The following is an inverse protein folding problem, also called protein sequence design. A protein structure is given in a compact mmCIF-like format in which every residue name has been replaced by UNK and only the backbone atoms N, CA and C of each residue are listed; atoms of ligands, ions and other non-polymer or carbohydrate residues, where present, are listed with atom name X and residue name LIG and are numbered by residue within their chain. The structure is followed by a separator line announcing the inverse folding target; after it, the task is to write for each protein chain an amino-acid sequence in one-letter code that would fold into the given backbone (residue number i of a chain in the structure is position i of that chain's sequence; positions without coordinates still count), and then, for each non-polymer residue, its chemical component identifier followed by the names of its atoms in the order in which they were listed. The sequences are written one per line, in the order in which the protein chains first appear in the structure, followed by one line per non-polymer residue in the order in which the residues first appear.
data_IF_924919338559
#
_entry.id   IF_924919338559
#
_cell.length_a   1.000
_cell.length_b   1.000
_cell.length_c   1.000
_cell.angle_alpha   90.00
_cell.angle_beta   90.00
_cell.angle_gamma   90.00
#
_symmetry.space_group_name_H-M   'P 1'
#
loop_
_entity.id
_entity.type
_entity.pdbx_description
1 polymer ?
#
# COMPACT_ATOMS: atom_id res chain seq x y z
N UNK A 1 -15.96 14.57 12.83
CA UNK A 1 -16.23 14.59 11.10
C UNK A 1 -14.93 15.54 10.42
N UNK A 2 -14.67 16.87 11.12
CA UNK A 2 -13.94 17.80 10.56
C UNK A 2 -12.68 16.90 10.68
N UNK A 3 -11.71 16.29 11.91
CA UNK A 3 -10.53 15.77 12.18
C UNK A 3 -10.36 14.53 11.18
N UNK A 4 -11.37 13.62 10.91
CA UNK A 4 -11.13 12.74 10.21
C UNK A 4 -11.17 13.13 8.46
N UNK A 5 -11.94 14.04 8.43
CA UNK A 5 -12.03 14.34 6.66
C UNK A 5 -10.36 14.83 6.61
N UNK A 6 -9.96 15.53 7.72
CA UNK A 6 -8.72 16.36 7.52
C UNK A 6 -7.47 14.44 7.32
N UNK A 7 -7.76 13.86 8.28
CA UNK A 7 -7.10 12.52 8.15
C UNK A 7 -7.29 11.73 6.99
N UNK A 8 -8.13 11.91 6.51
CA UNK A 8 -8.18 10.66 4.90
C UNK A 8 -7.94 11.92 3.72
N UNK A 9 -7.86 13.09 4.10
CA UNK A 9 -7.07 14.54 3.10
C UNK A 9 -5.30 14.20 2.96
N UNK A 10 -5.03 13.90 4.08
CA UNK A 10 -3.55 14.05 4.80
C UNK A 10 -2.99 12.71 3.72
N UNK A 11 -3.82 11.34 4.58
CA UNK A 11 -3.71 10.17 3.64
C UNK A 11 -3.55 9.95 1.97
N UNK A 12 -5.02 11.04 1.57
CA UNK A 12 -4.86 11.31 -0.40
C UNK A 12 -3.49 11.77 -0.60
N UNK A 13 -2.83 13.29 0.07
CA UNK A 13 -1.96 13.91 -0.27
C UNK A 13 -0.78 12.62 -0.45
N UNK A 14 -0.78 12.20 0.79
CA UNK A 14 0.68 10.96 0.96
C UNK A 14 0.80 9.70 -0.03
N UNK A 15 -0.51 9.60 -0.37
CA UNK A 15 -0.48 8.70 -1.28
C UNK A 15 -0.23 9.11 -3.02
N UNK A 16 -0.92 10.62 -3.02
CA UNK A 16 -0.02 11.19 -4.49
C UNK A 16 1.31 11.46 -4.05
N UNK A 17 2.13 11.61 -2.88
CA UNK A 17 3.10 11.97 -2.62
C UNK A 17 4.39 10.70 -3.40
N UNK A 18 3.85 9.48 -2.87
CA UNK A 18 4.20 7.97 -3.18
C UNK A 18 3.75 8.12 -4.52
N UNK A 19 2.79 8.01 -5.33
CA UNK A 19 3.01 8.19 -7.10
C UNK A 19 3.75 9.19 -7.77
N UNK A 20 4.18 10.06 -7.03
CA UNK A 20 5.73 11.09 -7.49
C UNK A 20 6.23 10.08 -7.33
N UNK A 21 7.07 9.78 -5.93
CA UNK A 21 8.01 8.93 -5.81
C UNK A 21 8.21 7.74 -6.75
N UNK A 22 6.95 6.95 -6.98
CA UNK A 22 7.22 5.49 -7.91
C UNK A 22 7.48 5.86 -9.37
N UNK A 23 6.92 7.10 -9.69
CA UNK A 23 7.15 7.44 -11.15
C UNK A 23 8.98 7.96 -11.36
N UNK A 24 9.52 8.66 -10.17
CA UNK A 24 11.04 9.04 -10.31
C UNK A 24 11.75 7.66 -10.30
N UNK A 25 11.14 6.71 -9.63
CA UNK A 25 11.74 5.52 -9.45
C UNK A 25 11.62 4.32 -10.64
N UNK A 26 10.56 4.44 -11.09
CA UNK A 26 9.85 3.62 -12.36
C UNK A 26 11.53 4.16 -13.25
N UNK A 27 11.16 5.58 -13.94
CA UNK A 27 12.61 5.95 -14.38
C UNK A 27 13.67 5.46 -14.46
N UNK A 28 14.52 5.29 -13.20
CA UNK A 28 15.42 4.88 -12.89
C UNK A 28 15.80 3.55 -13.01
N UNK A 29 14.69 2.39 -12.49
CA UNK A 29 14.72 1.25 -13.07
C UNK A 29 14.74 1.13 -14.17
N UNK A 30 14.09 1.46 -15.11
CA UNK A 30 13.67 1.43 -16.79
C UNK A 30 15.22 2.29 -16.72
N UNK A 31 15.61 2.33 -16.53
CA UNK A 31 17.22 2.78 -17.21
C UNK A 31 18.33 2.30 -17.02
N UNK A 32 18.05 1.25 -15.78
CA UNK A 32 19.16 0.10 -15.50
C UNK A 32 18.55 -1.41 -16.00
N UNK A 33 17.82 -1.53 -17.36
CA UNK A 33 17.40 -2.62 -17.84
C UNK A 33 16.12 -2.86 -16.77
N UNK A 34 15.23 -2.43 -16.15
CA UNK A 34 14.19 -2.72 -15.50
C UNK A 34 13.03 -3.07 -16.21
N UNK A 35 12.56 -4.03 -15.94
CA UNK A 35 11.49 -4.93 -16.90
C UNK A 35 9.95 -5.12 -15.96
N UNK A 36 9.31 -4.24 -16.48
CA UNK A 36 7.78 -4.20 -15.70
C UNK A 36 7.20 -5.48 -15.69
N UNK A 37 6.63 -5.88 -14.55
CA UNK A 37 6.05 -7.25 -14.73
C UNK A 37 4.37 -6.75 -14.13
N UNK A 38 3.31 -7.57 -14.39
CA UNK A 38 1.44 -7.62 -13.79
C UNK A 38 1.03 -6.07 -14.12
N UNK A 39 1.31 -5.49 -15.47
CA UNK A 39 0.86 -4.35 -15.77
C UNK A 39 -0.56 -4.22 -15.76
N UNK A 40 -1.23 -4.59 -15.99
CA UNK A 40 -2.76 -5.40 -15.86
C UNK A 40 -3.31 -5.16 -14.29
N UNK A 41 -2.78 -5.49 -13.45
CA UNK A 41 -3.13 -5.38 -11.97
C UNK A 41 -2.98 -3.90 -11.13
N UNK A 42 -2.08 -3.41 -11.77
CA UNK A 42 -1.83 -1.86 -11.19
C UNK A 42 -3.24 -0.69 -11.42
N UNK A 43 -4.44 -0.81 -12.59
CA UNK A 43 -5.43 0.13 -12.54
C UNK A 43 -6.30 -0.24 -11.39
N UNK A 44 -6.66 -1.47 -11.17
CA UNK A 44 -7.18 -2.36 -10.53
C UNK A 44 -6.87 -1.44 -8.57
N UNK A 45 -5.27 -1.80 -8.43
CA UNK A 45 -5.14 -1.24 -7.59
C UNK A 45 -5.21 0.33 -7.61
N UNK A 46 -5.12 0.92 -7.99
CA UNK A 46 -5.16 2.26 -8.33
C UNK A 46 -6.93 3.07 -7.68
N UNK A 47 -7.87 2.21 -8.42
CA UNK A 47 -9.09 2.29 -8.05
C UNK A 47 -9.79 1.80 -6.52
N UNK A 48 -9.27 0.26 -6.52
CA UNK A 48 -9.36 0.15 -5.11
C UNK A 48 -8.54 1.02 -4.17
N UNK A 49 -7.99 1.85 -3.63
CA UNK A 49 -7.10 2.74 -2.51
C UNK A 49 -7.67 3.91 -2.63
N UNK A 50 -8.25 4.45 -4.49
CA UNK A 50 -8.86 5.19 -4.10
C UNK A 50 -10.41 5.09 -3.72
N UNK A 51 -11.22 3.92 -4.44
CA UNK A 51 -12.35 3.46 -3.34
C UNK A 51 -12.36 3.45 -2.04
N UNK A 52 -11.28 3.07 -1.69
CA UNK A 52 -11.13 3.34 0.49
C UNK A 52 -11.54 4.67 0.73
N UNK A 53 -10.55 5.64 0.00
CA UNK A 53 -10.11 7.04 0.57
C UNK A 53 -11.66 7.50 0.21
N UNK A 54 -12.23 7.34 -0.85
CA UNK A 54 -13.42 7.57 -1.32
C UNK A 54 -14.90 6.90 -0.04
N UNK A 55 -14.79 5.44 0.12
CA UNK A 55 -15.43 4.84 0.83
C UNK A 55 -15.78 5.44 2.03
N UNK A 56 -14.45 5.69 2.70
CA UNK A 56 -14.08 6.16 4.01
C UNK A 56 -14.73 7.33 4.52
N UNK A 57 -15.06 8.34 3.31
CA UNK A 57 -15.71 9.43 3.73
C UNK A 57 -17.28 9.45 3.22
N UNK A 58 -17.57 8.60 2.27
CA UNK A 58 -18.99 8.72 2.26
C UNK A 58 -19.80 7.68 3.02
N UNK A 59 -19.52 6.47 3.42
CA UNK A 59 -19.56 5.29 4.30
C UNK A 59 -20.00 6.72 5.80
N UNK A 60 -19.38 6.99 6.23
CA UNK A 60 -19.11 7.87 7.49
C UNK A 60 -20.02 8.71 7.31
N UNK A 61 -19.98 9.41 6.14
CA UNK A 61 -20.99 10.69 6.14
C UNK A 61 -22.63 10.14 5.83
N UNK A 62 -22.94 9.49 4.99
CA UNK A 62 -24.24 8.96 4.47
C UNK A 62 -24.77 7.87 5.70
N UNK A 63 -23.89 6.96 6.67
CA UNK A 63 -24.23 6.11 7.36
C UNK A 63 -24.20 6.39 9.23
N UNK A 64 -24.05 7.78 9.11
CA UNK A 64 -23.81 8.22 10.18
C UNK A 64 -22.78 7.57 11.48
N UNK A 65 -21.77 7.31 10.23
CA UNK A 65 -21.23 6.47 11.44
C UNK A 65 -20.45 6.85 12.68
N UNK A 66 -20.53 6.51 14.15
CA UNK A 66 -19.98 6.87 15.37
C UNK A 66 -18.69 6.95 15.11
N UNK A 67 -18.00 7.99 16.13
CA UNK A 67 -16.48 7.50 16.42
C UNK A 67 -16.40 7.34 17.91
N UNK A 68 -15.96 5.86 18.34
CA UNK A 68 -16.36 5.11 19.12
C UNK A 68 -14.54 5.08 19.66
N UNK A 69 -14.26 5.92 20.89
CA UNK A 69 -12.47 6.23 21.18
C UNK A 69 -12.21 4.74 21.58
N UNK A 70 -12.92 4.17 22.26
CA UNK A 70 -12.23 2.43 22.44
C UNK A 70 -11.98 1.60 21.08
N UNK A 71 -12.52 2.16 20.12
CA UNK A 71 -11.80 1.73 18.74
C UNK A 71 -11.55 2.23 17.84
N UNK A 72 -11.45 3.93 17.91
CA UNK A 72 -10.99 4.81 16.79
C UNK A 72 -9.40 5.27 17.25
N UNK A 73 -9.94 5.31 18.17
CA UNK A 73 -7.66 5.34 18.73
C UNK A 73 -6.65 4.31 18.53
N UNK A 74 -7.20 2.87 19.05
CA UNK A 74 -6.65 2.35 18.92
C UNK A 74 -6.28 2.14 17.07
N UNK A 75 -7.59 2.35 16.20
CA UNK A 75 -6.87 2.08 15.03
C UNK A 75 -6.07 3.46 13.93
N UNK A 76 -6.57 4.51 14.91
CA UNK A 76 -5.75 5.86 14.33
C UNK A 76 -4.29 5.21 14.62
N UNK A 77 -3.75 4.90 16.12
CA UNK A 77 -2.38 4.64 15.95
C UNK A 77 -2.02 3.40 14.84
N UNK A 78 -3.15 2.31 14.79
CA UNK A 78 -2.52 1.16 13.82
C UNK A 78 -2.16 1.97 12.43
N UNK A 79 -3.19 2.91 12.20
CA UNK A 79 -2.71 3.27 10.73
C UNK A 79 -1.80 3.74 10.82
N UNK A 80 -1.23 4.88 11.77
CA UNK A 80 0.15 5.44 11.63
C UNK A 80 1.15 4.45 11.59
N UNK A 81 0.85 3.96 12.31
CA UNK A 81 1.98 2.57 12.18
C UNK A 81 2.17 1.69 11.05
N UNK A 82 1.26 1.70 10.07
CA UNK A 82 1.25 1.17 8.80
C UNK A 82 1.83 2.14 8.36
N UNK A 83 1.86 3.46 8.22
CA UNK A 83 2.33 5.01 7.63
C UNK A 83 3.77 4.80 7.82
N UNK A 84 4.48 4.29 9.31
CA UNK A 84 5.38 4.84 9.52
C UNK A 84 6.40 3.35 8.83
N UNK A 85 5.78 1.78 8.94
CA UNK A 85 6.55 1.39 7.95
C UNK A 85 6.26 1.42 6.81
N UNK A 86 5.21 1.26 6.22
CA UNK A 86 5.26 2.12 4.73
C UNK A 86 6.87 3.27 4.13
N UNK A 87 6.61 4.03 4.96
CA UNK A 87 7.51 5.37 4.81
C UNK A 87 9.09 4.30 5.22
N UNK A 88 9.10 3.49 5.98
CA UNK A 88 10.81 2.85 6.45
C UNK A 88 10.87 1.86 5.51
N UNK A 89 10.08 1.38 4.55
CA UNK A 89 10.59 0.21 3.42
C UNK A 89 10.26 1.50 2.14
N UNK A 90 9.96 2.48 2.02
CA UNK A 90 10.17 3.38 0.87
C UNK A 90 11.59 4.24 1.16
N UNK A 91 12.11 4.13 2.16
CA UNK A 91 13.72 4.47 2.61
C UNK A 91 14.95 3.03 2.32
N UNK A 92 14.31 2.31 2.92
CA UNK A 92 15.57 1.38 2.76
C UNK A 92 15.72 0.42 1.91
N UNK A 93 14.30 0.59 0.44
CA UNK A 93 14.09 0.12 -0.62
C UNK A 93 14.99 1.53 -1.56
N UNK A 94 15.00 2.38 -1.12
CA UNK A 94 15.11 3.75 -1.91
C UNK A 94 14.82 3.62 -3.50
N UNK A 95 15.96 3.92 -4.34
CA UNK A 95 15.24 4.09 -5.84
C UNK A 95 14.62 2.56 -6.55
N UNK A 96 14.66 1.89 -5.66
CA UNK A 96 14.23 0.43 -5.85
C UNK A 96 12.65 0.37 -5.37
N UNK A 97 12.31 1.14 -4.97
CA UNK A 97 11.07 1.12 -4.39
C UNK A 97 9.89 1.99 -5.66
N UNK A 98 8.79 0.69 -6.01
CA UNK A 98 7.84 0.74 -7.17
C UNK A 98 6.86 0.97 -6.64
N UNK A 99 5.10 1.28 -6.77
CA UNK A 99 4.10 1.02 -6.72
C UNK A 99 3.69 -0.15 -7.95
N UNK A 100 4.57 0.08 -8.71
CA UNK A 100 4.13 -1.08 -10.15
C UNK A 100 5.29 -2.56 -9.77
N UNK A 101 5.22 -3.22 -10.00
CA UNK A 101 6.32 -4.46 -9.93
C UNK A 101 7.55 -4.50 -11.28
N UNK A 102 8.53 -3.87 -10.79
CA UNK A 102 9.53 -3.16 -11.69
C UNK A 102 10.72 -4.72 -11.43
N UNK A 103 11.32 -5.36 -11.84
CA UNK A 103 12.60 -6.11 -11.56
C UNK A 103 13.84 -5.08 -12.42
N UNK A 104 14.74 -5.58 -11.62
CA UNK A 104 16.13 -4.90 -12.38
C UNK A 104 17.29 -6.04 -12.14
N UNK A 105 17.35 -6.83 -13.63
CA UNK A 105 18.12 -7.69 -13.60
C UNK A 105 19.31 -7.64 -12.83
N UNK A 106 20.34 -8.39 -12.27
CA UNK A 106 21.20 -8.00 -10.96
C UNK A 106 21.19 -7.76 -10.20
N UNK A 107 20.37 -7.06 -9.81
CA UNK A 107 20.37 -6.48 -8.34
C UNK A 107 19.97 -7.13 -6.98
N UNK A 108 20.78 -7.16 -6.33
CA UNK A 108 20.73 -8.17 -4.93
C UNK A 108 19.45 -7.63 -4.18
N UNK A 109 19.00 -8.41 -3.39
CA UNK A 109 17.64 -8.07 -2.91
C UNK A 109 17.70 -7.66 -1.46
N UNK A 110 16.91 -6.72 -1.17
CA UNK A 110 17.24 -6.05 0.01
C UNK A 110 17.01 -6.21 0.98
N UNK A 111 18.02 -7.05 2.41
CA UNK A 111 17.55 -7.56 3.35
C UNK A 111 17.40 -6.74 4.71
N UNK A 112 17.47 -5.60 4.19
CA UNK A 112 17.75 -4.79 5.32
C UNK A 112 16.42 -4.17 5.82
N UNK A 113 16.24 -3.07 6.84
CA UNK A 113 15.30 -2.83 7.76
C UNK A 113 14.50 -3.70 8.32
N UNK A 114 13.08 -3.27 7.53
CA UNK A 114 11.85 -4.35 7.65
C UNK A 114 11.60 -5.44 7.03
N UNK A 115 12.83 -5.36 6.04
CA UNK A 115 13.00 -6.79 5.24
C UNK A 115 13.68 -8.09 5.85
N UNK A 116 14.41 -7.95 7.04
CA UNK A 116 14.91 -8.93 7.85
C UNK A 116 14.13 -9.66 8.81
N UNK A 117 12.45 -9.28 8.67
CA UNK A 117 11.92 -9.70 10.00
C UNK A 117 10.55 -10.05 8.87
N UNK A 118 10.34 -9.08 7.69
CA UNK A 118 9.25 -10.17 6.98
C UNK A 118 9.62 -9.91 5.46
N UNK A 119 9.02 -10.78 4.52
CA UNK A 119 9.78 -10.87 2.87
C UNK A 119 8.95 -9.49 1.90
N UNK A 120 7.46 -9.13 2.93
CA UNK A 120 6.50 -8.07 1.86
C UNK A 120 6.20 -7.38 3.21
N UNK A 121 7.10 -6.43 3.80
CA UNK A 121 6.71 -5.71 5.19
C UNK A 121 5.84 -4.43 4.62
N UNK A 122 5.74 -4.06 3.26
CA UNK A 122 4.94 -2.58 2.38
C UNK A 122 3.67 -3.30 2.19
N UNK A 123 3.06 -4.81 2.31
CA UNK A 123 1.96 -5.21 1.92
C UNK A 123 1.64 -5.62 2.96
N UNK A 124 1.89 -5.61 3.89
CA UNK A 124 1.37 -5.97 5.64
C UNK A 124 1.01 -4.05 6.22
N UNK A 125 1.84 -2.79 5.53
CA UNK A 125 1.38 -1.62 6.13
C UNK A 125 0.05 -1.51 4.98
N UNK A 126 -0.29 -1.87 3.75
CA UNK A 126 -1.43 -1.72 3.04
C UNK A 126 -2.79 -2.16 3.61
N UNK A 127 -2.27 -3.95 3.98
CA UNK A 127 -3.34 -4.30 4.82
C UNK A 127 -3.78 -3.49 5.85
N UNK A 128 -3.06 -3.42 7.03
CA UNK A 128 -3.12 -2.86 8.13
C UNK A 128 -4.28 -1.83 7.91
N UNK A 129 -3.25 -0.68 7.30
CA UNK A 129 -3.86 0.96 7.04
C UNK A 129 -5.21 0.29 6.29
N UNK A 130 -5.49 -0.35 5.24
CA UNK A 130 -6.86 -0.46 4.25
C UNK A 130 -8.01 -0.98 5.48
N UNK A 131 -7.37 -1.70 6.40
CA UNK A 131 -8.59 -2.27 7.12
C UNK A 131 -8.79 -0.87 8.60
N UNK A 132 -7.56 -0.62 9.48
CA UNK A 132 -7.68 0.21 10.58
C UNK A 132 -8.28 1.80 9.87
N UNK A 133 -7.99 2.40 8.95
CA UNK A 133 -8.83 3.33 8.44
C UNK A 133 -9.81 4.04 8.67
N UNK A 134 -10.67 2.77 7.85
CA UNK A 134 -12.72 3.26 7.71
C UNK A 134 -12.53 3.04 9.53
N UNK A 135 -12.05 1.88 9.79
CA UNK A 135 -12.41 1.67 11.19
C UNK A 135 -12.14 2.78 12.77
N UNK A 136 -11.30 3.86 12.12
CA UNK A 136 -11.21 5.05 13.27
C UNK A 136 -12.56 5.94 13.09
N UNK A 137 -13.69 5.56 12.58
CA UNK A 137 -14.63 6.10 12.46
C UNK A 137 -15.66 4.85 11.92
N UNK A 138 -15.56 3.55 12.66
CA UNK A 138 -16.20 2.71 12.45
C UNK A 138 -16.88 2.25 11.24
N UNK A 139 -16.41 3.01 10.13
CA UNK A 139 -16.84 2.26 8.84
C UNK A 139 -16.17 1.17 7.92
N UNK A 140 -17.19 0.16 8.69
CA UNK A 140 -16.33 -1.14 8.44
C UNK A 140 -17.27 -1.84 7.22
N UNK A 141 -18.19 -1.71 6.38
CA UNK A 141 -18.35 -1.82 5.52
C UNK A 141 -16.86 -1.41 4.16
N UNK A 142 -16.86 -0.49 4.56
CA UNK A 142 -15.47 0.00 3.62
C UNK A 142 -14.34 -1.00 4.25
N UNK A 143 -13.92 -1.03 5.15
CA UNK A 143 -12.90 -1.87 5.75
C UNK A 143 -13.24 -3.37 5.34
N UNK A 144 -13.90 -4.04 5.69
CA UNK A 144 -14.33 -5.44 4.80
C UNK A 144 -14.75 -5.53 3.67
N UNK A 145 -15.08 -4.45 2.64
CA UNK A 145 -14.75 -4.66 1.42
C UNK A 145 -13.39 -4.05 0.55
N UNK A 146 -12.94 -3.14 1.56
CA UNK A 146 -11.08 -3.51 0.98
C UNK A 146 -10.44 -4.31 1.72
N UNK A 147 -10.53 -5.27 2.50
CA UNK A 147 -10.10 -6.03 2.67
C UNK A 147 -9.92 -6.95 2.21
N UNK A 148 -10.81 -7.47 1.31
CA UNK A 148 -11.40 -9.09 0.59
C UNK A 148 -10.94 -8.53 -0.80
N UNK A 149 -10.96 -7.60 -1.37
CA UNK A 149 -10.41 -7.01 -2.42
C UNK A 149 -9.16 -6.95 -2.20
N UNK A 150 -8.70 -6.24 -1.95
CA UNK A 150 -6.96 -6.43 -1.09
C UNK A 150 -6.46 -7.49 -0.86
N UNK A 151 -7.30 -8.37 -0.18
CA UNK A 151 -6.57 -9.85 -0.63
C UNK A 151 -6.63 -10.54 -1.65
N UNK A 152 -7.64 -10.28 -2.71
CA UNK A 152 -7.56 -10.81 -3.84
C UNK A 152 -6.41 -10.56 -4.63
N UNK A 153 -6.01 -8.90 -5.07
CA UNK A 153 -5.34 -8.16 -5.64
C UNK A 153 -3.67 -8.55 -5.08
N UNK A 154 -3.22 -8.77 -3.64
CA UNK A 154 -2.33 -9.35 -3.33
C UNK A 154 -2.04 -10.47 -3.95
N UNK A 155 -2.89 -11.60 -3.72
CA UNK A 155 -2.95 -13.11 -3.88
C UNK A 155 -2.03 -13.31 -5.31
N UNK A 156 -2.40 -12.33 -6.37
CA UNK A 156 -2.33 -12.54 -7.96
C UNK A 156 -1.12 -11.68 -8.11
N UNK A 157 -0.77 -10.33 -7.29
CA UNK A 157 0.41 -9.69 -7.25
C UNK A 157 1.77 -10.79 -6.47
N UNK A 158 1.47 -10.77 -5.37
CA UNK A 158 2.49 -11.87 -4.72
C UNK A 158 2.99 -13.08 -5.78
N UNK A 159 1.79 -13.57 -6.04
CA UNK A 159 2.79 -14.80 -7.17
C UNK A 159 3.13 -14.26 -8.72
N UNK A 160 2.71 -13.32 -8.72
CA UNK A 160 3.16 -12.18 -10.45
C UNK A 160 5.06 -11.73 -9.78
N UNK A 161 5.20 -11.16 -8.71
CA UNK A 161 6.29 -10.55 -8.08
C UNK A 161 7.26 -11.92 -7.65
N UNK A 162 6.67 -13.04 -7.06
CA UNK A 162 7.95 -14.35 -6.47
C UNK A 162 8.15 -15.04 -7.74
N UNK A 163 7.36 -15.21 -8.92
CA UNK A 163 7.45 -15.63 -10.14
C UNK A 163 8.51 -14.79 -10.93
N UNK A 164 8.55 -13.73 -11.10
CA UNK A 164 9.46 -12.60 -11.54
C UNK A 164 11.07 -12.56 -11.25
N UNK A 165 11.37 -12.59 -9.47
CA UNK A 165 12.32 -13.19 -8.85
C UNK A 165 12.66 -14.72 -8.84
N UNK A 166 12.08 -15.36 -8.81
CA UNK A 166 12.57 -16.81 -9.21
C UNK A 166 13.39 -16.52 -10.60
N UNK A 167 12.25 -15.99 -11.58
CA UNK A 167 13.37 -15.99 -12.95
C UNK A 167 14.60 -15.06 -12.90
N UNK A 168 14.76 -13.89 -12.36
CA UNK A 168 15.78 -13.20 -11.92
C UNK A 168 17.24 -14.29 -11.33
N UNK A 169 16.58 -15.14 -10.49
CA UNK A 169 17.83 -15.83 -9.49
C UNK A 169 17.99 -17.18 -10.53
N UNK A 170 17.37 -17.52 -11.27
CA UNK A 170 17.61 -18.55 -12.13
C UNK A 170 18.39 -18.01 -12.86
N UNK A 171 18.80 -17.42 -13.72
CA UNK A 171 19.04 -16.48 -14.73
C UNK A 171 20.93 -15.64 -14.24
N UNK A 172 20.86 -15.65 -13.00
CA UNK A 172 22.34 -14.28 -12.24
C UNK A 172 23.24 -15.98 -11.93
#
# INVERSE_FOLDING_TARGET
MAAYTVLIALVAVERLAELLIARRNAAWSLARGGVEYGRGHYPPMVALHTGLLVGCLLEVRWAERPFLPGLGWPMLVLALAAQGLRWWCIGVLGPRWNTRVIVVPGLPLVAGGPYRWLRHPNYLAVAVEGFALPLVHTAWVTALGFTVLNSLLLATRLRCEEAALTLCRAAA
#
